data_IF_011663441961
#
_entry.id   IF_011663441961
#
_cell.length_a   1.000
_cell.length_b   1.000
_cell.length_c   1.000
_cell.angle_alpha   90.00
_cell.angle_beta   90.00
_cell.angle_gamma   90.00
#
_symmetry.space_group_name_H-M   'P 1'
#
loop_
_entity.id
_entity.type
_entity.pdbx_description
1 polymer ?
#
# COMPACT_ATOMS: atom_id res chain seq x y z
N UNK A 1 18.18 22.09 0.89
CA UNK A 1 16.35 21.91 1.19
C UNK A 1 16.52 20.82 1.17
N UNK A 2 15.81 19.81 2.61
CA UNK A 2 15.48 18.65 2.51
C UNK A 2 14.02 18.19 1.41
N UNK A 3 14.21 16.60 1.45
CA UNK A 3 13.29 16.13 0.54
C UNK A 3 12.12 16.60 1.39
N UNK A 4 11.76 16.44 2.83
CA UNK A 4 10.47 16.47 3.25
C UNK A 4 9.99 18.10 3.35
N UNK A 5 11.14 19.27 3.12
CA UNK A 5 10.19 20.87 2.96
C UNK A 5 9.86 20.61 1.47
N UNK A 6 10.81 19.95 0.24
CA UNK A 6 10.13 19.46 -0.94
C UNK A 6 8.83 19.67 -0.97
N UNK A 7 8.59 17.94 -0.67
CA UNK A 7 7.49 17.71 -0.52
C UNK A 7 6.47 19.02 0.26
N UNK A 8 6.92 19.29 1.07
CA UNK A 8 6.02 20.19 2.07
C UNK A 8 5.42 21.33 1.09
N UNK A 9 6.39 21.73 0.24
CA UNK A 9 6.38 23.26 -0.60
C UNK A 9 5.23 22.48 -2.11
N UNK A 10 5.70 21.19 -2.27
CA UNK A 10 4.91 20.59 -3.31
C UNK A 10 2.70 20.17 -3.44
N UNK A 11 3.00 20.18 -1.63
CA UNK A 11 1.99 20.07 -1.24
C UNK A 11 0.91 20.96 -0.70
N UNK A 12 1.59 22.02 -0.34
CA UNK A 12 0.80 23.66 -0.69
C UNK A 12 0.80 24.09 -1.67
N UNK A 13 1.18 23.86 -2.92
CA UNK A 13 0.55 24.24 -4.43
C UNK A 13 -0.66 23.43 -4.66
N UNK A 14 -1.41 22.56 -4.27
CA UNK A 14 -2.31 21.80 -4.05
C UNK A 14 -3.62 23.25 -3.69
N UNK A 15 -3.53 23.75 -2.66
CA UNK A 15 -4.24 24.98 -2.28
C UNK A 15 -4.69 25.66 -3.53
N UNK A 16 -3.70 25.94 -4.42
CA UNK A 16 -3.78 26.52 -5.70
C UNK A 16 -4.89 26.00 -6.76
N UNK A 17 -5.00 24.44 -6.94
CA UNK A 17 -6.49 24.05 -7.64
C UNK A 17 -7.26 23.87 -6.41
N UNK A 18 -7.45 24.15 -5.67
CA UNK A 18 -8.88 23.33 -4.47
C UNK A 18 -9.91 24.70 -4.69
N UNK A 19 -9.17 25.68 -5.29
CA UNK A 19 -10.65 27.09 -5.63
C UNK A 19 -10.62 26.32 -7.12
N UNK A 20 -10.37 25.83 -7.96
CA UNK A 20 -10.79 25.06 -9.27
C UNK A 20 -11.53 24.46 -8.96
N UNK A 21 -11.81 23.48 -8.10
CA UNK A 21 -12.97 22.48 -7.38
C UNK A 21 -11.81 21.15 -8.06
N UNK A 22 -10.81 21.15 -7.84
CA UNK A 22 -9.82 19.54 -8.32
C UNK A 22 -9.72 19.37 -6.73
N UNK A 23 -9.54 18.03 -6.90
CA UNK A 23 -9.85 17.14 -5.74
C UNK A 23 -8.44 16.59 -5.42
N UNK A 24 -8.30 16.41 -4.15
CA UNK A 24 -6.53 15.80 -4.11
C UNK A 24 -5.96 14.49 -4.52
N UNK A 25 -6.71 13.93 -4.95
CA UNK A 25 -6.21 12.91 -6.39
C UNK A 25 -6.24 13.58 -7.30
N UNK A 26 -7.09 14.24 -7.87
CA UNK A 26 -6.84 14.83 -9.30
C UNK A 26 -5.39 15.62 -9.07
N UNK A 27 -5.40 16.33 -8.07
CA UNK A 27 -4.15 17.24 -7.99
C UNK A 27 -2.55 16.55 -8.23
N UNK A 28 -2.74 15.06 -7.28
CA UNK A 28 -1.72 14.51 -7.45
C UNK A 28 -1.06 13.95 -8.99
N UNK A 29 -2.72 13.22 -9.95
CA UNK A 29 -2.00 12.82 -10.76
C UNK A 29 -2.08 13.74 -12.00
N UNK A 30 -2.32 15.26 -11.83
CA UNK A 30 -1.89 16.20 -12.16
C UNK A 30 -0.14 16.74 -12.32
N UNK A 31 0.00 16.79 -10.65
CA UNK A 31 1.41 16.77 -10.42
C UNK A 31 2.70 15.72 -10.48
N UNK A 32 1.90 14.64 -10.54
CA UNK A 32 3.09 13.37 -11.23
C UNK A 32 2.98 13.55 -12.55
N UNK A 33 2.21 14.33 -13.86
CA UNK A 33 2.60 14.13 -15.30
C UNK A 33 3.53 14.99 -15.31
N UNK A 34 3.28 16.73 -14.08
CA UNK A 34 4.05 17.81 -14.59
C UNK A 34 5.50 17.52 -14.09
N UNK A 35 5.58 16.57 -12.96
CA UNK A 35 6.91 16.26 -12.11
C UNK A 35 7.68 15.34 -12.91
N UNK A 36 6.92 13.97 -13.66
CA UNK A 36 7.60 13.40 -14.30
C UNK A 36 8.72 14.05 -15.42
N UNK A 37 8.22 15.46 -16.54
CA UNK A 37 8.47 16.12 -17.05
C UNK A 37 9.88 16.51 -16.69
N UNK A 38 9.63 17.71 -15.65
CA UNK A 38 11.01 18.24 -14.86
C UNK A 38 11.94 17.45 -14.78
N UNK A 39 11.44 16.38 -14.21
CA UNK A 39 12.82 14.98 -13.07
C UNK A 39 12.94 13.99 -14.42
N UNK A 40 12.68 14.23 -15.65
CA UNK A 40 13.32 13.40 -16.76
C UNK A 40 14.30 14.17 -17.42
N UNK A 41 14.00 15.63 -17.13
CA UNK A 41 15.11 16.62 -17.57
C UNK A 41 16.23 16.31 -16.46
N UNK A 42 16.00 16.99 -15.32
CA UNK A 42 17.19 16.81 -14.22
C UNK A 42 17.90 15.74 -14.30
N UNK A 43 17.37 14.61 -14.54
CA UNK A 43 18.13 13.16 -14.53
C UNK A 43 18.86 12.78 -16.00
N UNK A 44 18.68 13.44 -16.91
CA UNK A 44 18.80 13.02 -18.30
C UNK A 44 17.72 12.73 -19.37
N UNK A 45 16.97 11.92 -18.71
CA UNK A 45 16.12 10.75 -19.29
C UNK A 45 14.96 11.52 -20.71
N UNK A 46 14.58 12.90 -20.58
CA UNK A 46 14.26 13.63 -21.34
C UNK A 46 14.40 13.20 -23.10
N UNK A 47 15.53 12.36 -23.51
CA UNK A 47 15.75 11.46 -24.47
C UNK A 47 14.31 10.53 -24.91
N UNK A 48 13.85 9.94 -24.16
CA UNK A 48 12.69 9.18 -24.04
C UNK A 48 11.28 10.30 -24.68
N UNK A 49 11.26 11.78 -24.32
CA UNK A 49 10.24 12.24 -24.72
C UNK A 49 10.45 13.39 -26.01
N UNK A 50 9.61 13.52 -26.71
CA UNK A 50 9.97 14.40 -27.99
C UNK A 50 10.07 15.37 -28.09
N UNK A 51 11.52 16.14 -28.74
CA UNK A 51 12.12 17.63 -28.21
C UNK A 51 11.12 18.19 -27.80
N UNK A 52 9.67 18.81 -28.71
CA UNK A 52 8.96 19.73 -29.02
C UNK A 52 8.20 19.69 -27.62
N UNK A 53 8.13 18.31 -26.91
CA UNK A 53 7.61 18.57 -25.80
C UNK A 53 8.42 18.65 -24.18
N UNK A 54 10.30 19.28 -23.87
CA UNK A 54 10.82 18.94 -23.42
C UNK A 54 10.39 20.05 -22.28
N UNK A 55 10.82 20.22 -21.22
CA UNK A 55 10.67 20.71 -20.21
C UNK A 55 10.90 22.34 -20.52
N UNK A 56 12.18 22.61 -21.11
CA UNK A 56 12.20 23.95 -21.29
C UNK A 56 11.25 24.93 -22.32
N UNK A 57 10.59 23.93 -23.22
CA UNK A 57 9.80 24.30 -24.12
C UNK A 57 8.15 24.66 -23.18
N UNK A 58 8.16 23.86 -22.56
CA UNK A 58 6.99 23.85 -21.48
C UNK A 58 7.17 25.11 -20.84
N UNK A 59 7.60 25.41 -20.03
CA UNK A 59 7.69 26.32 -19.04
C UNK A 59 8.11 28.15 -19.68
N UNK A 60 7.90 27.99 -20.89
CA UNK A 60 8.02 29.35 -21.64
C UNK A 60 6.58 29.53 -22.37
N UNK A 61 5.81 28.84 -22.21
CA UNK A 61 4.32 29.08 -22.76
C UNK A 61 3.54 29.91 -22.05
N UNK A 62 2.83 30.71 -22.32
CA UNK A 62 1.92 31.30 -20.84
C UNK A 62 0.31 31.43 -21.46
N UNK A 63 -0.49 31.85 -20.88
CA UNK A 63 -1.61 31.99 -20.87
C UNK A 63 -2.59 30.86 -21.65
N UNK A 64 -3.57 30.86 -22.81
CA UNK A 64 -4.12 29.98 -23.56
C UNK A 64 -3.48 29.01 -24.10
N UNK A 65 -2.29 29.71 -24.40
CA UNK A 65 -1.09 28.76 -25.30
C UNK A 65 -0.33 27.55 -24.41
N UNK A 66 -0.22 27.83 -23.28
CA UNK A 66 0.48 26.92 -22.50
C UNK A 66 -0.88 25.91 -21.92
N UNK A 67 -2.45 26.06 -21.57
CA UNK A 67 -2.84 25.34 -21.16
C UNK A 67 -2.88 23.93 -23.48
N UNK A 68 -3.32 24.87 -23.92
CA UNK A 68 -3.40 24.01 -25.04
C UNK A 68 -2.30 23.32 -25.56
N UNK A 69 -0.77 23.66 -25.34
CA UNK A 69 0.25 23.34 -25.69
C UNK A 69 0.44 22.03 -24.51
N UNK A 70 -0.19 22.20 -23.33
CA UNK A 70 -0.14 20.93 -22.01
C UNK A 70 -0.77 19.67 -22.33
N UNK A 71 -2.00 20.23 -22.83
CA UNK A 71 -3.18 19.06 -23.62
C UNK A 71 -2.88 18.45 -24.80
N UNK A 72 -2.01 19.21 -25.37
CA UNK A 72 -1.33 18.36 -26.71
C UNK A 72 -0.27 17.40 -26.25
N UNK A 73 0.73 17.89 -24.86
CA UNK A 73 1.81 17.36 -24.80
C UNK A 73 1.33 15.84 -23.90
N UNK A 74 -0.11 16.47 -23.14
CA UNK A 74 -0.51 14.95 -22.76
C UNK A 74 -0.85 13.81 -23.26
N UNK A 75 -1.29 14.32 -24.23
CA UNK A 75 -2.44 12.94 -25.57
C UNK A 75 -1.14 12.89 -26.35
N UNK A 76 0.07 13.49 -26.94
CA UNK A 76 1.18 13.17 -27.47
C UNK A 76 2.14 11.78 -26.84
N UNK A 77 2.47 12.90 -25.80
CA UNK A 77 3.19 11.49 -24.59
C UNK A 77 2.27 9.88 -24.95
N UNK A 78 1.17 9.93 -24.75
CA UNK A 78 0.36 8.71 -24.28
C UNK A 78 0.31 8.16 -25.51
N UNK A 79 0.08 8.69 -27.22
CA UNK A 79 -0.20 8.30 -28.15
C UNK A 79 1.25 7.82 -29.24
N UNK A 80 2.46 8.60 -29.18
CA UNK A 80 3.28 8.74 -29.56
C UNK A 80 4.47 8.15 -29.36
N UNK A 81 4.44 8.11 -27.70
CA UNK A 81 5.85 7.29 -27.34
C UNK A 81 5.51 5.74 -27.35
N UNK A 82 7.02 5.50 -26.62
CA UNK A 82 6.88 3.89 -26.30
C UNK A 82 7.35 3.91 -24.94
N UNK A 83 7.31 2.56 -24.09
CA UNK A 83 7.34 1.57 -23.16
C UNK A 83 6.71 2.64 -22.02
N UNK A 84 7.57 2.74 -20.51
CA UNK A 84 7.12 3.52 -19.50
C UNK A 84 6.45 4.97 -19.94
N UNK A 85 6.84 5.42 -20.86
CA UNK A 85 6.27 6.97 -20.75
C UNK A 85 5.21 7.06 -21.55
N UNK A 86 5.12 6.21 -22.67
CA UNK A 86 3.76 5.86 -22.97
C UNK A 86 2.92 5.33 -21.84
N UNK A 87 3.35 4.61 -20.89
CA UNK A 87 2.38 3.55 -20.08
C UNK A 87 1.72 5.00 -18.97
N UNK A 88 2.85 5.53 -18.73
CA UNK A 88 1.77 6.69 -17.71
C UNK A 88 1.51 7.66 -18.34
N UNK A 89 1.59 7.95 -19.35
CA UNK A 89 0.92 9.51 -20.08
C UNK A 89 -0.60 8.85 -20.78
N UNK A 90 -0.70 7.42 -20.84
CA UNK A 90 -2.02 6.57 -22.19
C UNK A 90 -3.50 7.27 -21.31
N UNK A 91 -3.76 7.86 -22.11
CA UNK A 91 -5.37 8.61 -21.82
C UNK A 91 -5.47 9.70 -20.72
N UNK A 92 -3.86 10.39 -21.03
CA UNK A 92 -3.87 11.35 -19.68
C UNK A 92 -4.53 12.79 -20.27
N UNK A 93 -4.89 13.38 -19.15
CA UNK A 93 -5.94 14.02 -19.66
C UNK A 93 -5.78 15.63 -18.45
N UNK A 94 -5.80 16.64 -18.44
CA UNK A 94 -5.46 17.43 -17.50
C UNK A 94 -6.78 18.07 -16.71
N UNK A 95 -7.17 17.82 -15.60
CA UNK A 95 -8.16 18.82 -14.93
C UNK A 95 -8.03 20.44 -14.81
N UNK A 96 -6.82 20.78 -15.03
CA UNK A 96 -6.62 22.23 -14.70
C UNK A 96 -7.30 23.10 -15.76
N UNK A 97 -8.04 24.01 -15.79
CA UNK A 97 -8.99 24.37 -16.43
C UNK A 97 -8.01 25.97 -16.72
N UNK A 98 -8.03 26.52 -15.53
CA UNK A 98 -7.06 27.62 -15.59
C UNK A 98 -5.81 27.90 -15.72
N UNK A 99 -5.53 28.88 -17.00
CA UNK A 99 -4.02 28.48 -17.16
C UNK A 99 -2.92 29.52 -16.26
N UNK A 100 -3.61 30.17 -15.73
CA UNK A 100 -2.87 31.31 -14.46
C UNK A 100 -2.31 30.05 -13.29
N UNK A 101 -3.16 29.01 -13.16
CA UNK A 101 -2.82 28.20 -12.09
C UNK A 101 -1.92 26.88 -13.00
N UNK A 102 -1.93 26.48 -13.81
CA UNK A 102 -0.83 25.71 -14.60
C UNK A 102 0.42 26.34 -14.64
N UNK A 103 0.41 27.77 -14.88
CA UNK A 103 1.73 28.42 -14.96
C UNK A 103 2.16 28.27 -13.49
N UNK A 104 1.25 28.44 -12.45
CA UNK A 104 2.15 29.07 -11.19
C UNK A 104 2.33 27.43 -10.53
N UNK A 105 2.18 26.61 -10.99
CA UNK A 105 2.44 25.40 -10.57
C UNK A 105 3.98 24.71 -11.51
N UNK A 106 4.02 25.03 -12.81
CA UNK A 106 5.01 24.76 -13.52
C UNK A 106 6.33 25.50 -13.12
N UNK A 107 5.93 27.14 -12.99
CA UNK A 107 6.93 27.73 -12.25
C UNK A 107 7.73 27.30 -10.90
N UNK A 108 6.47 26.85 -9.76
CA UNK A 108 7.08 26.84 -8.42
C UNK A 108 7.90 25.44 -8.46
N UNK A 109 7.55 24.48 -9.56
CA UNK A 109 8.46 23.68 -9.81
C UNK A 109 9.76 23.97 -10.24
N UNK A 110 10.13 24.43 -11.23
CA UNK A 110 11.34 24.73 -12.08
C UNK A 110 11.82 25.61 -10.56
N UNK A 111 11.52 26.51 -10.04
CA UNK A 111 12.09 27.01 -8.83
C UNK A 111 12.36 26.46 -7.41
N UNK A 112 12.19 24.87 -7.77
CA UNK A 112 12.59 23.70 -6.28
C UNK A 112 13.63 23.62 -6.53
N UNK A 113 15.01 23.38 -5.18
CA UNK A 113 16.14 23.04 -5.23
C UNK A 113 16.23 21.49 -5.39
N UNK A 114 16.55 21.54 -6.97
CA UNK A 114 16.49 19.79 -7.58
C UNK A 114 18.01 19.43 -7.25
N UNK A 115 18.93 20.36 -6.91
CA UNK A 115 20.43 19.74 -6.58
C UNK A 115 19.87 18.68 -5.26
N UNK A 116 19.34 19.52 -4.29
CA UNK A 116 19.20 18.66 -3.66
C UNK A 116 18.59 17.31 -3.60
N UNK A 117 17.64 17.76 -4.33
CA UNK A 117 16.73 16.54 -4.01
C UNK A 117 17.01 15.48 -5.09
N UNK A 118 18.07 15.71 -5.83
CA UNK A 118 19.06 14.78 -6.29
C UNK A 118 19.84 13.81 -5.43
N UNK A 119 20.56 14.50 -4.74
CA UNK A 119 21.30 14.31 -3.59
C UNK A 119 20.23 13.12 -2.41
N UNK A 120 19.52 13.80 -1.93
CA UNK A 120 18.25 12.42 -1.40
C UNK A 120 17.50 11.92 -1.97
N UNK A 121 17.57 11.95 -3.19
CA UNK A 121 16.96 11.01 -4.16
C UNK A 121 15.55 11.01 -4.40
N UNK A 122 15.39 11.31 -6.12
CA UNK A 122 13.77 11.75 -6.49
C UNK A 122 12.71 11.19 -5.99
N UNK A 123 12.95 9.13 -6.11
CA UNK A 123 12.65 8.61 -5.66
C UNK A 123 11.52 8.69 -3.85
N UNK A 124 12.39 8.96 -3.36
CA UNK A 124 12.29 9.47 -2.29
C UNK A 124 11.42 10.24 -1.41
N UNK A 125 11.54 11.72 -2.48
CA UNK A 125 11.23 12.87 -2.73
C UNK A 125 8.88 12.11 -3.15
N UNK A 126 9.13 11.67 -4.51
CA UNK A 126 8.08 11.34 -5.23
C UNK A 126 7.34 10.42 -4.01
N UNK A 127 7.92 9.47 -3.04
CA UNK A 127 7.39 8.86 -2.36
C UNK A 127 6.31 9.31 -0.90
N UNK A 128 7.14 10.47 -0.50
CA UNK A 128 6.79 11.25 0.38
C UNK A 128 5.69 12.07 0.37
N UNK A 129 5.55 12.68 -1.23
CA UNK A 129 4.39 13.27 -1.89
C UNK A 129 3.46 11.86 -1.83
N UNK A 130 3.33 10.74 -2.27
CA UNK A 130 2.31 9.79 -2.00
C UNK A 130 2.06 9.51 -0.82
N UNK A 131 2.89 9.60 0.27
CA UNK A 131 2.55 9.10 1.68
C UNK A 131 1.91 10.49 2.08
N UNK A 132 2.11 11.62 1.79
CA UNK A 132 1.04 12.88 2.22
C UNK A 132 -0.05 12.58 1.53
N UNK A 133 -0.28 12.16 0.60
CA UNK A 133 -1.26 12.13 -0.65
C UNK A 133 -2.77 11.37 0.12
N UNK A 134 -1.81 9.90 0.64
CA UNK A 134 -2.98 8.89 1.46
C UNK A 134 -3.28 9.53 2.89
N UNK A 135 -2.16 10.24 3.52
CA UNK A 135 -2.32 11.03 5.06
C UNK A 135 -3.81 11.65 5.22
N UNK A 136 -3.83 12.64 3.93
CA UNK A 136 -4.75 13.69 3.87
C UNK A 136 -6.02 12.72 2.81
N UNK A 137 -6.28 11.54 2.52
CA UNK A 137 -7.40 10.80 2.40
C UNK A 137 -8.25 10.13 3.58
N UNK A 138 -9.43 11.35 3.74
CA UNK A 138 -10.45 11.05 5.34
C UNK A 138 -11.37 10.12 4.75
N UNK A 139 -11.49 10.19 3.40
CA UNK A 139 -12.86 8.93 3.43
C UNK A 139 -13.27 8.50 2.18
N UNK A 140 -13.27 7.10 2.02
CA UNK A 140 -13.64 6.68 0.97
C UNK A 140 -13.34 5.58 -0.33
N UNK A 141 -13.54 4.42 0.14
CA UNK A 141 -13.52 3.38 -0.75
C UNK A 141 -11.57 2.26 -0.23
N UNK A 142 -11.70 2.15 0.80
CA UNK A 142 -10.89 1.19 0.61
C UNK A 142 -9.49 0.57 0.56
N UNK A 143 -9.16 1.89 -0.02
CA UNK A 143 -7.07 1.53 -0.02
C UNK A 143 -6.70 1.98 1.21
N UNK A 144 -6.35 1.61 2.04
CA UNK A 144 -5.61 1.94 2.69
C UNK A 144 -3.91 1.57 2.50
N UNK A 145 -3.44 2.68 2.54
CA UNK A 145 -2.07 2.73 2.65
C UNK A 145 -1.34 2.34 3.80
N UNK A 146 -0.14 1.03 3.43
CA UNK A 146 1.12 0.80 4.02
C UNK A 146 1.95 1.21 4.57
N UNK A 147 1.45 1.25 6.00
CA UNK A 147 2.88 2.42 6.24
C UNK A 147 4.60 1.47 6.31
N UNK A 148 5.37 2.71 5.78
CA UNK A 148 6.51 2.58 5.09
C UNK A 148 7.15 2.27 6.07
N UNK A 149 7.41 2.02 7.50
CA UNK A 149 7.55 0.97 8.36
C UNK A 149 7.12 -0.27 8.35
N UNK A 150 6.38 -0.35 8.17
CA UNK A 150 5.51 -1.80 8.25
C UNK A 150 6.28 -2.64 6.82
N UNK A 151 6.32 -2.22 5.77
CA UNK A 151 6.67 -2.33 4.37
C UNK A 151 8.21 -2.84 4.49
N UNK A 152 8.92 -1.84 5.43
CA UNK A 152 10.15 -2.25 5.64
C UNK A 152 10.75 -3.26 6.35
N UNK A 153 10.13 -3.61 7.77
CA UNK A 153 10.15 -4.71 8.52
C UNK A 153 9.55 -5.93 7.71
N UNK A 154 8.27 -5.75 6.89
CA UNK A 154 8.00 -7.24 6.36
C UNK A 154 8.81 -7.63 5.17
N UNK A 155 9.66 -6.74 4.49
CA UNK A 155 10.88 -6.76 3.51
C UNK A 155 11.94 -7.36 3.99
N UNK A 156 12.42 -6.84 4.96
CA UNK A 156 13.60 -7.05 6.07
C UNK A 156 13.63 -8.34 6.32
N UNK A 157 12.07 -9.17 6.91
CA UNK A 157 12.28 -10.52 7.61
C UNK A 157 11.95 -11.26 6.05
N UNK A 158 11.45 -10.97 5.38
CA UNK A 158 11.06 -11.75 3.83
C UNK A 158 12.50 -12.34 2.98
N UNK A 159 13.40 -10.97 3.43
CA UNK A 159 14.88 -10.87 2.86
C UNK A 159 14.58 -11.43 1.26
N UNK A 160 14.26 -10.74 0.37
CA UNK A 160 14.12 -10.71 -1.04
C UNK A 160 15.47 -11.22 -1.31
N UNK A 161 15.89 -12.58 -2.07
CA UNK A 161 17.82 -12.32 -2.64
C UNK A 161 17.66 -12.34 -4.42
N UNK A 162 19.23 -11.50 -4.74
CA UNK A 162 18.89 -11.49 -6.17
C UNK A 162 18.72 -12.74 -7.30
N UNK A 163 18.24 -12.78 -7.98
CA UNK A 163 17.78 -13.60 -8.96
C UNK A 163 15.89 -14.45 -8.51
N UNK A 164 15.36 -13.78 -7.72
CA UNK A 164 14.31 -13.78 -7.26
C UNK A 164 13.18 -13.32 -7.74
N UNK A 165 12.48 -13.52 -8.04
CA UNK A 165 10.83 -12.94 -8.44
C UNK A 165 10.31 -13.05 -7.38
N UNK A 166 9.86 -11.26 -7.36
CA UNK A 166 9.26 -10.49 -6.24
C UNK A 166 7.68 -9.84 -7.04
N UNK A 167 6.80 -10.25 -6.54
CA UNK A 167 5.13 -9.72 -6.74
C UNK A 167 4.02 -9.10 -5.26
N UNK A 168 3.96 -7.83 -6.04
CA UNK A 168 2.31 -7.29 -5.24
C UNK A 168 1.08 -7.22 -6.26
N UNK A 169 0.51 -8.20 -5.66
CA UNK A 169 -1.05 -8.92 -6.60
C UNK A 169 -1.94 -7.18 -6.52
N UNK A 170 -1.68 -6.77 -5.63
CA UNK A 170 -2.24 -5.32 -5.08
C UNK A 170 -1.38 -4.31 -4.89
N UNK A 171 -0.61 -4.02 -5.33
CA UNK A 171 0.61 -3.47 -5.68
C UNK A 171 0.36 -2.04 -4.96
N UNK A 172 -0.98 -1.02 -5.54
CA UNK A 172 -1.11 0.32 -4.83
C UNK A 172 -0.13 1.50 -5.89
N UNK A 173 0.92 2.09 -4.99
CA UNK A 173 1.84 2.63 -5.60
C UNK A 173 2.86 1.99 -5.53
N UNK A 174 2.96 1.12 -5.59
CA UNK A 174 4.05 -0.01 -5.93
C UNK A 174 5.40 0.11 -4.67
N UNK A 175 4.85 0.15 -3.54
CA UNK A 175 6.07 0.67 -2.53
C UNK A 175 6.57 -0.29 -1.54
N UNK A 176 5.91 -1.57 -1.54
CA UNK A 176 6.72 -3.36 -1.27
C UNK A 176 7.88 -3.93 -2.49
N UNK A 177 7.59 -3.70 -3.15
CA UNK A 177 8.28 -3.94 -4.61
C UNK A 177 9.71 -2.70 -4.51
N UNK A 178 9.53 -1.74 -4.32
CA UNK A 178 10.63 -0.70 -4.22
C UNK A 178 11.33 -0.55 -2.87
N UNK A 179 10.66 -1.14 -1.87
CA UNK A 179 11.16 -1.82 -0.85
C UNK A 179 11.94 -3.48 -1.06
N UNK A 180 11.43 -4.09 -1.82
CA UNK A 180 11.94 -5.39 -2.19
C UNK A 180 13.60 -4.96 -2.85
N UNK A 181 13.34 -4.14 -3.94
CA UNK A 181 14.43 -3.83 -4.71
C UNK A 181 16.06 -2.96 -3.96
N UNK A 182 15.38 -2.19 -2.90
CA UNK A 182 16.34 -1.70 -1.83
C UNK A 182 17.18 -2.29 -1.46
N UNK A 183 16.31 -3.37 -0.76
CA UNK A 183 16.89 -4.66 0.38
C UNK A 183 17.85 -5.59 -0.72
N UNK A 184 17.42 -5.66 -1.93
CA UNK A 184 18.70 -6.30 -2.71
C UNK A 184 19.54 -5.30 -2.97
N UNK A 185 19.77 -4.02 -3.51
CA UNK A 185 21.01 -3.10 -3.59
C UNK A 185 21.41 -2.74 -2.03
N UNK A 186 20.90 -2.52 -1.29
CA UNK A 186 21.72 -2.80 -0.06
C UNK A 186 22.38 -3.78 0.42
N UNK A 187 22.12 -5.18 0.31
CA UNK A 187 22.39 -6.61 0.15
C UNK A 187 23.87 -6.85 -0.92
N UNK A 188 24.00 -6.25 -1.84
CA UNK A 188 24.47 -6.42 -3.00
C UNK A 188 25.40 -5.17 -3.65
N UNK A 189 25.78 -4.19 -2.40
CA UNK A 189 26.56 -2.86 -2.80
C UNK A 189 26.12 -2.06 -3.93
N UNK A 190 24.63 -2.16 -4.08
CA UNK A 190 24.01 -1.48 -5.55
C UNK A 190 24.27 -2.59 -6.49
N UNK A 191 23.93 -3.62 -6.28
CA UNK A 191 24.17 -4.41 -7.45
C UNK A 191 25.84 -4.49 -7.79
N UNK A 192 26.40 -3.85 -7.54
CA UNK A 192 28.24 -4.00 -8.09
C UNK A 192 28.53 -5.65 -7.74
N UNK A 193 27.84 -6.29 -6.83
CA UNK A 193 28.15 -7.32 -6.44
C UNK A 193 27.64 -8.72 -7.27
N UNK A 194 26.51 -7.87 -8.42
CA UNK A 194 26.82 -9.10 -9.09
C UNK A 194 26.90 -9.05 -10.63
N UNK A 195 26.45 -9.73 -11.66
CA UNK A 195 26.96 -10.10 -12.93
C UNK A 195 26.33 -8.89 -13.86
N UNK A 196 26.65 -8.78 -14.50
CA UNK A 196 25.37 -7.83 -15.86
C UNK A 196 24.17 -8.72 -16.04
N UNK A 197 24.52 -9.84 -16.40
CA UNK A 197 23.24 -10.41 -16.24
C UNK A 197 22.24 -10.60 -14.86
N UNK A 198 22.73 -10.88 -13.89
CA UNK A 198 21.85 -10.51 -12.75
C UNK A 198 21.65 -9.10 -12.61
N UNK A 199 22.24 -8.52 -12.75
CA UNK A 199 21.67 -6.86 -12.74
C UNK A 199 20.32 -6.68 -13.43
N UNK A 200 20.88 -6.98 -14.58
CA UNK A 200 19.68 -6.61 -16.20
C UNK A 200 18.11 -7.32 -15.48
N UNK A 201 18.40 -8.82 -14.94
CA UNK A 201 17.33 -9.42 -14.50
C UNK A 201 16.64 -8.54 -12.98
N UNK A 202 17.31 -8.21 -12.01
CA UNK A 202 17.08 -6.90 -11.16
C UNK A 202 16.12 -6.11 -11.33
N UNK A 203 17.05 -5.32 -12.59
CA UNK A 203 16.17 -4.16 -13.04
C UNK A 203 15.07 -3.98 -14.14
N UNK A 204 14.72 -5.27 -14.34
CA UNK A 204 13.84 -5.64 -16.06
C UNK A 204 12.64 -6.51 -15.32
N UNK A 205 13.08 -7.91 -14.45
CA UNK A 205 12.32 -8.79 -14.22
C UNK A 205 11.86 -9.49 -12.76
N UNK A 206 12.46 -8.54 -12.17
CA UNK A 206 12.33 -9.21 -10.26
C UNK A 206 11.45 -9.27 -9.65
N UNK A 207 10.79 -7.26 -10.29
CA UNK A 207 9.61 -6.91 -9.66
C UNK A 207 8.55 -7.08 -10.33
N UNK A 208 7.44 -7.48 -9.74
CA UNK A 208 6.60 -7.08 -10.62
C UNK A 208 4.93 -6.61 -9.64
N UNK A 209 3.94 -6.19 -10.27
CA UNK A 209 3.25 -5.97 -9.31
C UNK A 209 1.22 -5.76 -10.31
N UNK A 210 0.50 -6.24 -9.68
CA UNK A 210 -0.70 -5.79 -10.61
C UNK A 210 -1.66 -4.75 -9.70
N UNK A 211 -2.44 -3.87 -10.37
CA UNK A 211 -3.24 -2.54 -10.03
C UNK A 211 -4.53 -2.47 -10.61
N UNK A 212 -5.47 -2.57 -10.45
CA UNK A 212 -7.01 -2.44 -10.56
C UNK A 212 -7.64 -1.51 -11.32
N UNK A 213 -6.75 -0.16 -9.82
CA UNK A 213 -7.51 1.42 -10.29
C UNK A 213 -6.25 2.40 -11.38
N UNK A 214 -6.44 2.82 -12.45
CA UNK A 214 -5.59 3.03 -13.65
C UNK A 214 -5.01 4.75 -12.86
N UNK A 215 -5.29 5.03 -12.06
CA UNK A 215 -4.63 6.53 -11.77
C UNK A 215 -4.01 5.70 -10.62
N UNK A 216 -3.64 5.01 -9.46
CA UNK A 216 -2.89 4.38 -8.54
C UNK A 216 -2.26 3.54 -9.64
N UNK A 217 -2.31 2.92 -10.67
CA UNK A 217 -1.11 2.59 -11.45
C UNK A 217 -0.57 3.25 -12.27
N UNK A 218 -0.82 3.93 -12.71
CA UNK A 218 0.06 5.43 -12.91
C UNK A 218 1.05 5.88 -11.93
N UNK A 219 0.67 6.34 -11.05
CA UNK A 219 1.30 6.21 -9.75
C UNK A 219 2.37 5.37 -9.23
N UNK A 220 2.14 4.28 -9.89
CA UNK A 220 3.14 3.00 -9.38
C UNK A 220 4.19 2.88 -10.41
N UNK A 221 3.49 2.98 -12.05
CA UNK A 221 4.43 3.16 -12.99
C UNK A 221 5.65 4.56 -12.57
N UNK A 222 4.97 5.44 -12.37
CA UNK A 222 6.02 6.70 -12.26
C UNK A 222 7.25 6.32 -10.94
N UNK A 223 6.62 5.98 -9.91
CA UNK A 223 7.39 5.17 -8.71
C UNK A 223 8.54 4.43 -8.83
N UNK A 224 7.82 3.47 -9.76
CA UNK A 224 8.71 2.09 -10.18
C UNK A 224 10.21 3.34 -11.10
N UNK A 225 9.37 3.72 -12.12
CA UNK A 225 10.48 4.58 -12.94
C UNK A 225 11.78 5.27 -12.07
N UNK A 226 11.36 5.92 -10.79
CA UNK A 226 12.13 6.94 -10.45
C UNK A 226 12.74 6.03 -9.57
N UNK A 227 12.89 5.03 -9.48
CA UNK A 227 14.02 4.10 -8.68
C UNK A 227 14.70 3.41 -9.59
N UNK A 228 14.31 3.28 -10.95
CA UNK A 228 15.25 2.60 -12.04
C UNK A 228 14.64 0.90 -11.84
N UNK A 229 13.62 0.84 -12.11
CA UNK A 229 12.43 -0.33 -12.08
C UNK A 229 11.78 -0.69 -12.94
N UNK A 230 11.93 -1.21 -14.23
CA UNK A 230 11.77 -1.69 -15.19
C UNK A 230 11.05 -2.81 -15.40
N UNK A 231 10.80 -3.72 -14.12
CA UNK A 231 9.30 -4.55 -13.62
C UNK A 231 8.27 -4.03 -14.27
N UNK A 232 7.63 -5.32 -14.82
CA UNK A 232 5.67 -5.19 -14.70
C UNK A 232 5.37 -5.07 -14.32
N UNK A 233 4.55 -3.95 -14.18
CA UNK A 233 3.21 -3.71 -13.49
C UNK A 233 1.92 -3.37 -14.66
N UNK A 234 0.75 -4.29 -14.07
CA UNK A 234 0.16 -5.26 -14.81
C UNK A 234 -1.49 -3.99 -14.41
N UNK A 235 -2.01 -3.47 -15.41
CA UNK A 235 -3.49 -2.88 -15.09
C UNK A 235 -4.36 -3.95 -14.83
N UNK A 236 -4.54 -4.33 -14.22
CA UNK A 236 -5.65 -5.44 -13.74
C UNK A 236 -6.33 -5.51 -12.92
N UNK A 237 -7.41 -6.73 -12.95
CA UNK A 237 -8.22 -7.10 -12.19
C UNK A 237 -7.28 -8.52 -10.93
N UNK A 238 -6.44 -8.73 -10.33
CA UNK A 238 -5.84 -10.23 -9.87
C UNK A 238 -7.09 -10.99 -9.69
N UNK A 239 -8.18 -10.44 -8.95
CA UNK A 239 -9.59 -11.41 -8.63
C UNK A 239 -9.92 -11.59 -10.14
N UNK A 240 -9.70 -11.65 -11.07
CA UNK A 240 -10.42 -11.84 -12.49
C UNK A 240 -9.27 -12.88 -13.07
N UNK A 241 -9.63 -13.39 -14.44
CA UNK A 241 -9.13 -14.69 -14.88
C UNK A 241 -7.83 -13.82 -15.35
N UNK A 242 -7.67 -12.34 -15.48
CA UNK A 242 -6.06 -11.85 -16.02
C UNK A 242 -5.16 -12.32 -14.94
N UNK A 243 -5.70 -12.69 -13.68
CA UNK A 243 -4.88 -12.84 -12.56
C UNK A 243 -3.95 -14.17 -12.20
N UNK A 244 -4.67 -15.06 -13.41
CA UNK A 244 -4.00 -16.49 -13.39
C UNK A 244 -2.82 -16.70 -13.84
N UNK A 245 -2.48 -15.49 -14.89
CA UNK A 245 -0.98 -15.16 -15.40
C UNK A 245 -0.03 -15.16 -14.61
N UNK A 246 -0.16 -14.42 -13.13
CA UNK A 246 0.44 -14.09 -12.19
C UNK A 246 1.21 -14.70 -10.97
N UNK A 247 1.77 -15.76 -11.22
CA UNK A 247 2.22 -17.10 -10.49
C UNK A 247 3.31 -17.29 -11.30
N UNK A 248 4.42 -18.35 -10.20
CA UNK A 248 5.83 -18.40 -10.46
C UNK A 248 6.58 -17.37 -9.90
N UNK A 249 6.06 -17.26 -8.45
CA UNK A 249 6.97 -16.36 -8.05
C UNK A 249 7.91 -16.75 -6.65
N UNK A 250 8.52 -15.92 -6.23
CA UNK A 250 9.97 -16.35 -5.37
C UNK A 250 9.29 -16.24 -4.28
N UNK A 251 8.84 -14.30 -3.94
CA UNK A 251 8.37 -14.05 -2.95
C UNK A 251 7.03 -13.27 -3.27
N UNK A 252 6.05 -12.87 -2.24
CA UNK A 252 5.19 -12.39 -2.38
C UNK A 252 4.93 -11.47 -1.38
N UNK A 253 4.85 -9.83 -1.71
CA UNK A 253 4.64 -9.02 -0.47
C UNK A 253 3.60 -8.37 -0.73
N UNK A 254 2.42 -8.11 0.33
CA UNK A 254 1.24 -7.18 -0.06
C UNK A 254 0.46 -7.06 1.27
N UNK A 255 -0.02 -5.27 0.93
CA UNK A 255 -1.63 -5.59 1.67
C UNK A 255 -2.71 -5.58 0.76
N UNK A 256 -3.76 -6.69 0.23
CA UNK A 256 -4.93 -6.62 -0.37
C UNK A 256 -5.68 -5.52 0.35
N UNK A 257 -6.72 -5.27 -0.81
CA UNK A 257 -7.56 -4.19 -0.29
C UNK A 257 -8.81 -5.13 0.52
N UNK A 258 -9.22 -4.86 1.79
CA UNK A 258 -10.12 -5.16 2.77
C UNK A 258 -11.68 -4.55 1.83
N UNK A 259 -12.67 -5.77 2.36
CA UNK A 259 -13.89 -5.83 2.24
C UNK A 259 -14.11 -6.69 1.40
N UNK A 260 -15.70 -7.04 1.25
CA UNK A 260 -16.23 -7.72 0.08
C UNK A 260 -16.35 -7.45 -1.24
N UNK A 261 -16.89 -7.69 -2.34
CA UNK A 261 -17.22 -7.37 -3.40
C UNK A 261 -18.93 -6.69 -3.11
N UNK A 262 -18.97 -6.06 -4.06
CA UNK A 262 -20.52 -5.13 -4.02
C UNK A 262 -21.34 -5.98 -4.58
N UNK A 263 -22.54 -6.06 -3.84
CA UNK A 263 -23.27 -7.03 -4.82
C UNK A 263 -23.50 -8.54 -3.62
N UNK A 264 -21.92 -9.08 -3.24
CA UNK A 264 -21.85 -10.25 -3.06
C UNK A 264 -21.68 -11.42 -3.95
N UNK A 265 -20.95 -10.72 -5.12
CA UNK A 265 -20.60 -11.27 -6.30
C UNK A 265 -19.61 -11.83 -5.49
N UNK A 266 -19.53 -13.10 -6.22
CA UNK A 266 -17.66 -14.22 -5.90
C UNK A 266 -16.67 -13.93 -7.11
N UNK A 267 -15.66 -13.86 -6.94
CA UNK A 267 -14.59 -13.67 -7.53
C UNK A 267 -14.77 -14.52 -9.48
N UNK A 268 -14.40 -13.58 -10.01
CA UNK A 268 -14.67 -14.31 -11.23
C UNK A 268 -13.40 -15.50 -11.90
N UNK A 269 -12.63 -16.13 -10.66
CA UNK A 269 -11.51 -16.76 -11.32
C UNK A 269 -12.07 -18.96 -10.91
N UNK A 270 -11.95 -19.53 -12.28
CA UNK A 270 -12.53 -20.71 -12.32
C UNK A 270 -11.15 -21.81 -12.05
N UNK A 271 -9.94 -21.30 -11.57
CA UNK A 271 -9.21 -21.78 -11.26
C UNK A 271 -8.82 -21.89 -9.35
N UNK A 272 -9.79 -21.24 -8.72
CA UNK A 272 -9.95 -21.03 -7.21
C UNK A 272 -11.02 -21.99 -6.97
N UNK A 273 -9.94 -22.71 -5.75
CA UNK A 273 -10.86 -23.94 -5.05
C UNK A 273 -11.95 -23.89 -4.11
N UNK A 274 -12.08 -22.96 -3.84
CA UNK A 274 -12.99 -22.25 -2.45
C UNK A 274 -13.80 -20.47 -3.35
N UNK A 275 -14.66 -20.72 -3.37
CA UNK A 275 -15.79 -19.59 -4.16
C UNK A 275 -16.57 -18.92 -2.98
N UNK A 276 -15.75 -17.23 -2.51
CA UNK A 276 -15.79 -16.67 -1.29
C UNK A 276 -16.36 -15.04 -2.36
N UNK A 277 -16.81 -14.48 -1.95
CA UNK A 277 -17.42 -12.81 -2.07
C UNK A 277 -15.69 -12.14 -1.04
N UNK A 278 -15.24 -12.77 0.01
CA UNK A 278 -14.71 -11.94 0.51
C UNK A 278 -13.30 -11.75 -0.17
N UNK A 279 -12.85 -10.69 -0.97
CA UNK A 279 -11.47 -10.22 -1.39
C UNK A 279 -10.49 -10.77 -0.44
N UNK A 280 -10.62 -10.62 0.90
CA UNK A 280 -9.03 -10.74 1.27
C UNK A 280 -8.42 -12.41 1.45
N UNK A 281 -9.79 -13.46 1.43
CA UNK A 281 -9.92 -14.83 1.33
C UNK A 281 -9.69 -14.89 -0.20
N UNK A 282 -9.81 -14.45 -1.22
CA UNK A 282 -9.39 -14.93 -2.68
C UNK A 282 -8.18 -14.35 -2.90
N UNK A 283 -7.89 -12.93 -2.00
CA UNK A 283 -6.34 -13.16 -2.43
C UNK A 283 -5.40 -13.64 -1.78
N UNK A 284 -5.68 -14.51 -0.26
CA UNK A 284 -5.35 -15.24 0.24
C UNK A 284 -4.86 -16.50 -0.44
N UNK A 285 -5.93 -17.07 -1.42
CA UNK A 285 -5.80 -18.07 -2.35
C UNK A 285 -4.69 -17.70 -3.50
N UNK A 286 -5.15 -16.47 -4.11
CA UNK A 286 -3.72 -15.98 -5.46
C UNK A 286 -2.73 -15.91 -4.60
N UNK A 287 -2.49 -15.77 -3.70
CA UNK A 287 -0.80 -15.70 -3.04
C UNK A 287 -0.51 -17.01 -3.15
N UNK A 288 -0.65 -17.85 -2.06
CA UNK A 288 -0.10 -19.02 -1.90
C UNK A 288 -0.29 -20.02 -3.07
N UNK A 289 -1.17 -19.94 -3.78
CA UNK A 289 -0.97 -20.38 -5.75
C UNK A 289 -0.04 -19.71 -6.41
N UNK A 290 0.07 -18.67 -5.82
CA UNK A 290 1.05 -18.02 -7.12
C UNK A 290 2.61 -18.39 -6.99
N UNK A 291 2.92 -18.80 -5.52
CA UNK A 291 4.25 -19.22 -4.85
C UNK A 291 4.48 -20.32 -5.91
N UNK A 292 5.91 -20.68 -6.36
CA UNK A 292 6.65 -21.39 -6.64
C UNK A 292 6.82 -22.93 -5.71
N UNK A 293 6.36 -24.16 -5.78
CA UNK A 293 6.26 -25.03 -4.61
C UNK A 293 7.78 -26.03 -4.79
N UNK A 294 8.60 -24.73 -4.40
CA UNK A 294 10.27 -25.43 -4.42
C UNK A 294 10.52 -25.77 -2.87
N UNK A 295 9.74 -25.08 -1.89
CA UNK A 295 9.96 -25.48 -0.04
C UNK A 295 10.86 -23.98 0.50
N UNK A 296 10.84 -23.12 -0.81
CA UNK A 296 11.63 -21.69 -0.54
C UNK A 296 11.07 -20.40 -0.86
N UNK A 297 9.86 -20.40 -1.70
CA UNK A 297 8.93 -19.04 -1.83
C UNK A 297 8.26 -19.05 -1.07
N UNK A 298 7.93 -17.67 -0.41
CA UNK A 298 7.33 -16.95 0.37
C UNK A 298 6.94 -15.86 0.27
N UNK A 299 6.03 -15.54 1.27
CA UNK A 299 5.45 -14.61 1.27
C UNK A 299 4.87 -13.97 2.75
N UNK A 300 4.52 -12.70 2.70
CA UNK A 300 4.10 -11.87 3.93
C UNK A 300 3.17 -11.08 3.59
N UNK A 301 1.60 -11.15 4.30
CA UNK A 301 0.89 -10.73 3.73
C UNK A 301 -0.10 -9.77 4.81
N UNK A 302 -0.53 -8.95 4.57
CA UNK A 302 -1.05 -8.02 5.84
C UNK A 302 -2.70 -8.34 5.43
N UNK A 303 -4.00 -8.78 6.56
CA UNK A 303 -5.27 -9.57 6.83
C UNK A 303 -5.88 -8.73 7.80
N UNK A 304 -7.44 -8.28 7.62
CA UNK A 304 -7.50 -8.11 9.22
C UNK A 304 -8.47 -9.31 9.59
N UNK A 305 -8.71 -9.11 10.40
CA UNK A 305 -8.90 -10.08 11.67
C UNK A 305 -9.74 -10.98 11.26
N UNK A 306 -11.10 -10.32 10.47
CA UNK A 306 -11.97 -11.86 9.93
C UNK A 306 -11.22 -12.98 9.17
N UNK A 307 -10.42 -12.88 8.48
CA UNK A 307 -9.78 -13.55 7.90
C UNK A 307 -9.19 -15.11 8.96
N UNK A 308 -8.89 -14.91 10.40
CA UNK A 308 -8.01 -15.51 11.31
C UNK A 308 -9.46 -16.54 11.88
N UNK A 309 -10.24 -15.80 11.58
CA UNK A 309 -11.59 -16.93 12.01
C UNK A 309 -12.58 -17.09 11.07
N UNK A 310 -12.79 -16.35 10.08
CA UNK A 310 -14.38 -16.92 8.88
C UNK A 310 -14.79 -17.89 9.18
N UNK A 311 -15.95 -18.22 9.20
CA UNK A 311 -16.32 -19.86 9.31
C UNK A 311 -16.08 -20.08 7.45
N UNK A 312 -16.69 -21.46 7.49
CA UNK A 312 -17.27 -21.89 6.02
C UNK A 312 -15.65 -21.75 5.41
N UNK A 313 -15.97 -20.92 4.29
CA UNK A 313 -15.19 -21.29 2.97
C UNK A 313 -13.87 -20.37 3.86
N UNK A 314 -13.93 -19.69 4.46
CA UNK A 314 -12.58 -19.16 5.06
C UNK A 314 -12.25 -20.07 6.10
N UNK A 315 -12.49 -21.15 6.90
CA UNK A 315 -11.70 -22.49 7.73
C UNK A 315 -11.19 -22.80 6.57
N UNK A 316 -12.16 -23.33 5.42
CA UNK A 316 -11.32 -24.08 4.33
C UNK A 316 -10.54 -23.33 3.79
N UNK A 317 -10.25 -22.00 3.29
CA UNK A 317 -8.81 -21.32 2.54
C UNK A 317 -7.73 -21.23 3.85
N UNK A 318 -8.06 -21.20 5.13
CA UNK A 318 -6.86 -21.29 6.32
C UNK A 318 -6.42 -22.62 6.56
N UNK A 319 -7.73 -23.90 6.38
CA UNK A 319 -6.97 -25.29 6.11
C UNK A 319 -5.94 -25.83 5.06
N UNK A 320 -6.28 -25.02 3.84
CA UNK A 320 -5.82 -25.46 2.48
C UNK A 320 -4.39 -24.44 2.81
N UNK A 321 -4.46 -23.59 2.96
CA UNK A 321 -3.34 -22.70 3.28
C UNK A 321 -2.63 -23.48 4.25
N UNK A 322 -2.57 -23.66 5.25
CA UNK A 322 -1.49 -24.57 5.91
C UNK A 322 -1.36 -26.14 5.64
N UNK A 323 -1.98 -26.40 5.53
CA UNK A 323 -1.83 -27.76 4.02
C UNK A 323 -0.22 -27.70 3.44
N UNK A 324 -0.42 -26.60 2.31
CA UNK A 324 0.56 -26.30 0.77
C UNK A 324 1.38 -25.78 1.72
N UNK A 325 1.20 -24.48 2.54
CA UNK A 325 2.44 -23.81 3.04
C UNK A 325 2.55 -23.72 4.39
N UNK A 326 4.07 -23.85 4.74
CA UNK A 326 4.08 -23.99 6.38
C UNK A 326 3.68 -22.32 6.73
N UNK A 327 3.26 -22.17 7.76
CA UNK A 327 2.57 -20.79 7.99
C UNK A 327 3.25 -20.92 9.45
N UNK A 328 4.21 -19.61 10.00
CA UNK A 328 5.15 -20.30 10.27
C UNK A 328 4.93 -18.75 11.89
N UNK A 329 4.38 -17.97 11.25
CA UNK A 329 4.15 -16.90 12.21
C UNK A 329 3.14 -15.66 11.54
N UNK A 330 2.38 -15.56 12.95
CA UNK A 330 1.38 -14.05 12.75
C UNK A 330 1.56 -13.40 13.46
N UNK A 331 2.08 -11.83 12.90
CA UNK A 331 2.15 -11.08 13.73
C UNK A 331 0.96 -9.89 14.05
N UNK A 332 0.54 -9.63 15.02
CA UNK A 332 -0.66 -9.13 15.31
C UNK A 332 -0.39 -7.40 15.63
N UNK A 333 -1.33 -6.60 14.67
CA UNK A 333 -0.78 -5.55 14.74
C UNK A 333 -1.45 -4.18 15.41
N UNK A 334 -0.97 -3.56 15.62
CA UNK A 334 -1.87 -2.40 16.85
C UNK A 334 -2.79 -1.83 15.78
N UNK A 335 -3.96 -1.24 16.68
CA UNK A 335 -5.22 -0.12 15.82
C UNK A 335 -4.23 0.86 15.63
N UNK A 336 -5.08 1.88 14.80
CA UNK A 336 -4.58 3.52 14.17
C UNK A 336 -3.41 2.95 13.07
N UNK A 337 -2.85 2.14 12.66
CA UNK A 337 -1.87 2.20 11.70
C UNK A 337 -1.97 2.04 10.47
N UNK A 338 -3.37 2.14 9.82
CA UNK A 338 -3.94 2.47 8.96
C UNK A 338 -4.86 3.63 8.69
N UNK A 339 -4.76 4.69 9.77
CA UNK A 339 -4.95 5.80 9.80
C UNK A 339 -6.81 5.45 9.79
N UNK A 340 -7.36 4.31 9.61
CA UNK A 340 -8.80 3.88 10.27
C UNK A 340 -9.30 3.25 11.38
N UNK A 341 -9.65 3.84 11.74
CA UNK A 341 -10.78 3.59 13.26
C UNK A 341 -11.32 2.50 13.30
N UNK A 342 -10.75 1.22 14.20
CA UNK A 342 -11.13 0.05 14.39
C UNK A 342 -10.61 -1.03 13.63
N UNK A 343 -9.88 -0.78 12.69
CA UNK A 343 -9.84 -1.94 11.72
C UNK A 343 -8.74 -2.67 12.16
N UNK A 344 -8.39 -3.92 13.10
CA UNK A 344 -7.61 -4.79 13.76
C UNK A 344 -7.15 -5.53 12.37
N UNK A 345 -5.69 -5.59 12.12
CA UNK A 345 -5.15 -6.49 11.35
C UNK A 345 -3.53 -7.35 11.41
N UNK A 346 -3.35 -8.31 10.65
CA UNK A 346 -2.22 -9.02 11.01
C UNK A 346 -1.74 -9.08 10.11
N UNK A 347 -0.19 -9.65 9.87
CA UNK A 347 1.01 -10.27 9.24
C UNK A 347 0.82 -11.55 8.97
N UNK A 348 0.43 -11.93 8.17
CA UNK A 348 1.17 -13.23 7.91
C UNK A 348 1.81 -13.80 7.10
N UNK A 349 3.61 -14.32 7.51
CA UNK A 349 4.74 -14.83 7.39
C UNK A 349 4.34 -16.82 6.70
N UNK A 350 4.31 -17.07 5.91
CA UNK A 350 4.43 -18.53 5.36
C UNK A 350 5.31 -18.82 4.09
N UNK A 351 6.08 -20.02 4.28
CA UNK A 351 6.75 -20.81 3.10
C UNK A 351 5.85 -21.21 2.27
N UNK A 352 5.96 -21.49 1.11
CA UNK A 352 5.61 -22.60 0.31
C UNK A 352 6.10 -23.76 0.06
N UNK A 353 5.33 -24.99 0.29
CA UNK A 353 6.31 -26.36 0.48
C UNK A 353 6.07 -26.72 -0.89
N UNK A 354 6.76 -27.76 -1.04
CA UNK A 354 7.06 -28.62 -2.34
C UNK A 354 6.13 -30.03 -2.49
N UNK A 355 5.24 -29.93 -1.26
CA UNK A 355 4.64 -31.00 -1.20
C UNK A 355 2.90 -30.01 -0.87
N UNK A 356 1.62 -30.34 -1.43
CA UNK A 356 0.34 -30.07 -1.00
C UNK A 356 -0.13 -30.47 0.43
N UNK A 357 0.32 -30.83 0.93
CA UNK A 357 0.08 -31.44 2.32
C UNK A 357 0.67 -31.86 3.66
N UNK A 358 0.66 -31.53 4.90
CA UNK A 358 1.33 -31.34 5.82
C UNK A 358 2.09 -30.44 5.97
N UNK A 359 2.20 -29.11 5.84
CA UNK A 359 3.71 -28.48 6.12
C UNK A 359 3.47 -27.29 6.88
N UNK A 360 2.25 -27.88 7.39
CA UNK A 360 2.09 -26.17 9.20
C UNK A 360 1.66 -27.29 10.07
N UNK A 361 3.62 -27.16 10.98
CA UNK A 361 3.30 -28.43 12.22
C UNK A 361 3.43 -27.16 13.53
N UNK A 362 3.25 -26.04 13.67
CA UNK A 362 3.58 -25.08 14.64
C UNK A 362 3.69 -23.76 14.21
N UNK A 363 2.74 -22.72 14.47
CA UNK A 363 2.43 -21.20 13.90
C UNK A 363 2.76 -20.63 15.34
N UNK A 364 3.83 -19.66 15.33
CA UNK A 364 4.20 -18.29 16.32
C UNK A 364 2.87 -16.90 16.12
N UNK A 365 2.62 -16.41 17.22
CA UNK A 365 1.86 -15.69 17.02
C UNK A 365 2.56 -14.14 18.12
N UNK A 366 2.71 -13.30 17.75
CA UNK A 366 3.30 -11.83 18.08
C UNK A 366 2.25 -11.09 18.74
N UNK A 367 1.80 -11.33 19.98
CA UNK A 367 1.36 -9.76 19.98
C UNK A 367 1.58 -7.95 20.07
N UNK A 368 1.88 -7.46 19.05
CA UNK A 368 2.11 -6.46 19.10
C UNK A 368 0.94 -5.74 19.07
N UNK A 369 0.25 -6.37 19.90
CA UNK A 369 -1.71 -5.05 19.93
C UNK A 369 -1.69 -4.47 21.13
N UNK A 370 -1.93 -5.26 21.57
CA UNK A 370 -1.95 -5.26 23.62
C UNK A 370 -0.84 -4.48 24.16
N UNK A 371 -1.36 -3.57 25.36
CA UNK A 371 -0.54 -2.90 25.53
C UNK A 371 0.60 -2.26 25.49
N UNK A 372 0.30 -1.62 23.84
CA UNK A 372 0.59 -0.51 23.01
C UNK A 372 -0.22 0.53 23.36
N UNK A 373 0.52 2.19 22.98
CA UNK A 373 0.07 3.15 23.09
C UNK A 373 -0.97 3.00 21.51
N UNK A 374 -1.97 3.76 21.55
CA UNK A 374 -2.68 4.60 20.39
C UNK A 374 -1.86 5.40 19.49
N UNK A 375 -1.79 4.71 18.03
CA UNK A 375 -1.05 5.21 17.04
C UNK A 375 -2.34 5.74 15.81
N UNK A 376 -1.61 6.74 15.00
CA UNK A 376 -2.06 7.34 14.37
C UNK A 376 -1.15 8.88 14.02
N UNK A 377 -1.96 9.78 13.51
CA UNK A 377 -1.08 11.07 12.74
C UNK A 377 0.25 11.36 13.26
N UNK A 378 -0.16 11.59 15.07
CA UNK A 378 0.58 12.21 15.85
C UNK A 378 1.06 11.68 16.48
N UNK A 379 1.16 10.16 16.64
CA UNK A 379 1.94 8.86 16.91
C UNK A 379 2.32 7.76 16.22
N UNK A 380 3.09 8.07 14.99
CA UNK A 380 3.17 7.40 14.05
C UNK A 380 3.76 6.17 14.51
N UNK A 381 3.34 4.66 14.32
CA UNK A 381 4.13 3.47 14.15
C UNK A 381 6.06 3.87 13.59
N UNK A 382 6.77 3.02 14.50
CA UNK A 382 8.37 3.89 14.13
C UNK A 382 8.65 1.85 14.30
N UNK A 383 9.93 2.15 13.62
CA UNK A 383 10.84 0.75 13.25
C UNK A 383 11.48 0.18 14.93
N UNK A 384 11.87 1.31 16.19
CA UNK A 384 11.83 0.79 17.54
C UNK A 384 10.52 -0.71 18.15
N UNK A 385 9.47 0.14 17.26
CA UNK A 385 8.48 -1.11 18.03
C UNK A 385 7.81 -2.45 17.64
N UNK A 386 9.36 -2.64 16.57
CA UNK A 386 9.25 -3.86 15.81
C UNK A 386 10.83 -4.81 16.47
N UNK A 387 11.25 -4.40 17.06
CA UNK A 387 12.42 -4.12 17.31
C UNK A 387 12.51 -6.10 17.82
N UNK A 388 11.78 -6.30 19.30
CA UNK A 388 11.20 -7.24 20.13
C UNK A 388 10.81 -8.42 19.28
N UNK A 389 9.95 -8.01 18.36
CA UNK A 389 9.14 -8.98 17.14
C UNK A 389 10.60 -9.69 16.29
N UNK A 390 11.42 -8.34 15.61
CA UNK A 390 12.35 -8.73 14.86
C UNK A 390 13.34 -10.03 15.35
N UNK A 391 13.77 -9.75 16.64
CA UNK A 391 14.29 -10.36 17.33
C UNK A 391 13.85 -11.97 17.77
N UNK A 392 13.00 -11.77 18.01
CA UNK A 392 12.31 -13.07 18.28
C UNK A 392 11.71 -13.90 17.24
N UNK A 393 11.48 -13.21 16.14
CA UNK A 393 11.11 -13.89 14.33
C UNK A 393 12.73 -14.48 14.08
N UNK A 394 13.90 -13.67 14.22
CA UNK A 394 14.77 -14.30 13.47
C UNK A 394 15.88 -15.07 14.80
N UNK A 395 15.17 -15.30 15.80
CA UNK A 395 16.14 -16.29 16.84
C UNK A 395 16.52 -17.64 16.20
N UNK A 396 17.61 -18.00 16.50
CA UNK A 396 18.05 -19.62 16.23
C UNK A 396 16.65 -20.18 16.78
N UNK A 397 16.82 -20.13 18.12
CA UNK A 397 15.72 -20.92 18.95
C UNK A 397 14.58 -20.45 19.54
N UNK A 398 13.59 -20.24 18.46
CA UNK A 398 12.18 -19.29 18.77
C UNK A 398 11.50 -19.89 20.55
N UNK A 399 11.62 -20.65 20.52
CA UNK A 399 11.48 -21.40 22.25
C UNK A 399 11.95 -21.16 23.03
N UNK A 400 13.11 -20.79 22.71
CA UNK A 400 14.26 -20.16 23.96
C UNK A 400 13.79 -18.55 24.33
N UNK A 401 13.08 -17.82 23.23
CA UNK A 401 12.62 -16.31 23.29
C UNK A 401 11.63 -16.33 24.84
N UNK A 402 12.23 -15.26 25.74
CA UNK A 402 11.63 -15.39 26.58
C UNK A 402 10.51 -13.53 26.78
N UNK A 403 9.43 -13.69 25.80
CA UNK A 403 8.90 -12.66 25.54
C UNK A 403 7.27 -13.12 25.71
N UNK A 404 6.39 -12.67 26.55
CA UNK A 404 4.91 -13.22 26.39
C UNK A 404 4.21 -12.86 25.35
N UNK A 405 4.33 -12.01 24.82
CA UNK A 405 4.01 -11.52 23.73
C UNK A 405 4.25 -12.62 22.53
N UNK A 406 5.39 -13.56 22.32
CA UNK A 406 5.39 -14.54 21.56
C UNK A 406 5.36 -15.99 21.95
N UNK A 407 4.27 -16.51 21.33
CA UNK A 407 3.31 -17.69 22.06
C UNK A 407 3.43 -18.89 20.45
N UNK A 408 3.51 -20.23 20.78
CA UNK A 408 3.60 -20.99 19.81
C UNK A 408 2.15 -21.99 20.39
N UNK A 409 1.98 -22.03 18.91
CA UNK A 409 0.41 -23.65 18.76
C UNK A 409 1.11 -24.29 18.10
N UNK A 410 0.30 -25.41 18.22
CA UNK A 410 0.57 -27.13 17.22
C UNK A 410 -0.56 -26.32 16.43
N UNK A 411 -0.03 -27.34 15.23
CA UNK A 411 -1.35 -27.52 14.32
C UNK A 411 -2.79 -28.25 15.11
N UNK A 412 -2.70 -28.95 15.90
CA UNK A 412 -3.55 -29.85 16.96
C UNK A 412 -4.36 -28.57 17.23
N UNK A 413 -3.51 -27.93 18.58
CA UNK A 413 -4.11 -27.01 19.07
C UNK A 413 -4.73 -25.62 18.66
N UNK A 414 -4.16 -25.04 17.30
CA UNK A 414 -5.04 -24.41 16.04
C UNK A 414 -6.30 -24.99 15.20
N UNK A 415 -6.02 -26.29 15.42
CA UNK A 415 -7.54 -26.56 14.55
C UNK A 415 -7.44 -25.85 13.29
N UNK A 416 -8.63 -25.09 13.02
CA UNK A 416 -8.87 -24.36 11.24
C UNK A 416 -9.02 -22.94 12.40
N UNK A 417 -8.44 -21.97 13.35
CA UNK A 417 -8.65 -20.63 13.37
C UNK A 417 -7.35 -19.98 13.70
N UNK A 418 -6.81 -19.23 13.58
CA UNK A 418 -5.40 -18.38 13.70
C UNK A 418 -6.00 -17.09 14.66
N UNK A 419 -6.88 -17.27 15.27
CA UNK A 419 -7.33 -16.20 16.49
C UNK A 419 -6.83 -16.66 18.01
N UNK A 420 -5.87 -16.94 17.94
CA UNK A 420 -4.80 -16.94 19.16
C UNK A 420 -3.62 -15.89 19.45
N UNK A 421 -3.00 -16.12 20.59
CA UNK A 421 -1.67 -15.63 20.85
C UNK A 421 -1.97 -13.51 21.37
N UNK A 422 -3.40 -13.81 21.73
CA UNK A 422 -3.60 -12.39 22.37
C UNK A 422 -2.99 -12.70 24.03
N UNK A 423 -2.31 -11.57 24.48
CA UNK A 423 -1.86 -11.61 26.16
C UNK A 423 -3.29 -10.54 26.52
N UNK A 424 -3.17 -10.56 28.15
CA UNK A 424 -3.72 -9.95 28.55
C UNK A 424 -3.26 -8.80 28.65
N UNK A 425 -4.53 -7.83 28.45
CA UNK A 425 -4.40 -6.28 28.22
C UNK A 425 -4.79 -5.30 29.71
N UNK A 426 -3.50 -5.79 30.37
CA UNK A 426 -3.18 -4.71 31.65
C UNK A 426 -3.99 -3.15 31.65
N UNK A 427 -4.68 -2.18 30.76
CA UNK A 427 -5.21 -0.91 30.82
C UNK A 427 -6.32 -1.54 30.82
N UNK A 428 -6.89 -2.71 30.28
CA UNK A 428 -8.38 -3.35 30.81
C UNK A 428 -8.43 -3.41 32.27
N UNK A 429 -9.30 -2.21 33.31
CA UNK A 429 -9.45 -2.56 34.79
C UNK A 429 -9.77 -4.38 34.78
N UNK A 430 -9.66 -4.82 36.08
CA UNK A 430 -10.29 -6.21 36.46
C UNK A 430 -11.49 -6.23 35.69
N UNK A 431 -12.00 -7.50 35.36
CA UNK A 431 -13.78 -7.34 34.79
C UNK A 431 -14.25 -7.20 36.04
N UNK A 432 -14.08 -7.76 37.36
CA UNK A 432 -14.99 -7.12 38.05
C UNK A 432 -15.07 -5.27 38.64
N UNK A 433 -13.98 -4.66 37.83
CA UNK A 433 -14.12 -3.15 38.05
C UNK A 433 -15.01 -2.50 36.86
N UNK A 434 -15.57 -3.40 35.49
CA UNK A 434 -16.33 -3.32 34.92
C UNK A 434 -17.64 -2.45 34.99
N UNK A 435 -18.40 -1.64 34.56
CA UNK A 435 -19.91 -1.64 34.68
C UNK A 435 -20.54 -2.69 34.18
N UNK A 436 -21.74 -2.64 35.27
CA UNK A 436 -22.75 -3.82 34.33
C UNK A 436 -23.05 -3.40 32.92
N UNK A 437 -23.41 -4.71 32.04
CA UNK A 437 -23.19 -4.50 30.78
C UNK A 437 -24.40 -3.90 30.20
N UNK A 438 -25.85 -4.02 30.78
CA UNK A 438 -26.89 -3.53 31.12
C UNK A 438 -26.72 -1.88 31.07
N UNK A 439 -26.07 -1.54 32.49
CA UNK A 439 -25.87 -0.31 32.33
C UNK A 439 -24.97 0.94 31.54
N UNK A 440 -24.08 0.22 30.74
CA UNK A 440 -23.16 0.25 30.39
C UNK A 440 -23.96 0.50 28.90
N UNK A 441 -24.62 -0.52 28.42
CA UNK A 441 -25.62 -0.08 27.04
C UNK A 441 -26.61 0.96 27.57
N UNK A 442 -27.26 1.46 28.61
CA UNK A 442 -28.02 1.98 28.83
C UNK A 442 -27.34 3.50 28.73
N UNK A 443 -26.66 3.43 29.23
CA UNK A 443 -25.14 5.03 29.00
C UNK A 443 -25.02 5.55 27.91
N UNK A 444 -24.51 3.95 26.94
CA UNK A 444 -24.20 4.33 25.39
C UNK A 444 -25.91 5.03 24.70
N UNK A 445 -26.69 4.35 24.89
CA UNK A 445 -28.33 4.46 24.31
C UNK A 445 -28.40 6.30 24.68
N UNK A 446 -28.34 6.57 25.99
CA UNK A 446 -28.36 7.72 26.46
C UNK A 446 -26.92 8.90 25.41
N UNK A 447 -26.29 8.75 25.15
CA UNK A 447 -25.19 9.58 24.62
C UNK A 447 -25.38 9.52 23.57
N UNK A 448 -25.67 8.41 22.61
CA UNK A 448 -26.42 8.25 20.76
C UNK A 448 -27.66 8.80 20.99
N UNK A 449 -28.51 9.19 22.00
CA UNK A 449 -30.31 10.14 21.68
C UNK A 449 -29.32 11.53 21.59
N UNK A 450 -28.64 12.03 22.54
CA UNK A 450 -28.28 13.08 23.06
C UNK A 450 -27.55 13.89 21.64
N UNK A 451 -26.63 12.79 20.90
CA UNK A 451 -25.94 13.02 19.72
C UNK A 451 -27.04 13.52 18.37
N UNK A 452 -28.14 12.34 18.75
CA UNK A 452 -29.22 12.46 17.77
C UNK A 452 -29.80 13.95 18.02
N UNK A 453 -30.32 14.37 19.09
CA UNK A 453 -31.00 15.39 19.25
C UNK A 453 -30.12 17.31 19.11
N UNK A 454 -29.22 16.81 19.32
CA UNK A 454 -27.80 17.76 18.64
C UNK A 454 -28.00 18.39 16.85
N UNK A 455 -27.89 16.45 16.51
CA UNK A 455 -27.54 16.92 15.00
C UNK A 455 -28.98 17.56 14.36
N UNK A 456 -30.66 17.03 15.36
CA UNK A 456 -31.56 17.53 14.83
C UNK A 456 -31.29 18.73 14.56
N UNK A 457 -31.52 19.80 16.30
CA UNK A 457 -30.94 20.91 16.57
C UNK A 457 -30.14 21.93 15.13
N UNK A 458 -28.81 21.46 15.18
CA UNK A 458 -28.20 21.86 13.74
C UNK A 458 -28.74 22.08 12.52
N UNK A 459 -29.58 20.65 12.31
CA UNK A 459 -30.60 20.53 10.76
C UNK A 459 -31.56 21.64 11.08
N UNK A 460 -32.05 21.88 12.22
CA UNK A 460 -33.11 22.83 12.56
C UNK A 460 -33.01 24.40 12.16
N UNK A 461 -32.07 24.58 12.42
CA UNK A 461 -31.20 25.95 12.77
C UNK A 461 -30.80 26.10 11.43
N UNK A 462 -29.93 25.27 10.32
CA UNK A 462 -29.57 25.15 8.62
C UNK A 462 -30.42 25.33 7.99
N UNK A 463 -31.83 24.92 8.22
CA UNK A 463 -32.87 24.94 7.54
C UNK A 463 -33.94 26.32 7.58
N UNK A 464 -33.48 26.86 9.11
CA UNK A 464 -34.04 28.28 9.34
C UNK A 464 -33.52 29.29 8.76
N UNK A 465 -31.88 29.21 8.67
CA UNK A 465 -31.07 30.18 7.55
C UNK A 465 -31.16 29.77 6.41
N UNK A 466 -31.33 28.90 5.56
CA UNK A 466 -31.87 28.79 4.56
C UNK A 466 -33.36 29.25 4.20
N UNK A 467 -34.44 29.35 4.86
CA UNK A 467 -35.62 29.83 4.82
C UNK A 467 -35.32 31.72 5.28
N UNK A 468 -34.51 32.15 5.37
CA UNK A 468 -34.01 33.74 5.93
C UNK A 468 -33.05 34.32 4.33
N UNK A 469 -32.90 33.66 3.56
CA UNK A 469 -32.17 34.43 2.43
C UNK A 469 -33.08 33.92 1.41
N UNK A 470 -34.63 33.91 1.52
CA UNK A 470 -35.52 33.88 0.39
C UNK A 470 -36.20 35.61 0.52
#
# INVERSE_FOLDING_TARGET
>A
MTNAEIVSKLWNLCNVLRDDGITYHQYVTELTYILFLKMAKETGAEKNVPQDYHWDVLRTKEGIELKRFYEELLQSLGENCTGRVREIYQGARSNIEEPANLKKIITNIDELDWYSAKEEGLGNLYEGLLEKNANEKKSGAGQYFTPRVLIDVMTELIAPQPGERCNDPACGTFGFMIAADRYVKEHTNDWMDLTEEEAEFEQKEAFTGAELVHETHRLALMNAMLHDIEGRIYLCDTLSNQGKALHGFDVVLTNPPFGTKKGGERANRDDFTYQTSNKQLNFLQHIYRSLKADGKARAAVVLPDNVLFADGEGERIRADLMEKCRLHTVLRLPTGIFYAQGVKTNVLFFTRGIADHDNTDEVWFYDLRTNMPSFGKTNPLKYDHFKDFIAAYTAEDRHAVQDQRWTAFTREELGTTLDKGLIRDDSVLNYDDLPDPIESGEECITQLEEAVDLLKSVVKELKSLESSEV
#
